data_IF_716614074688
#
_entry.id   IF_716614074688
#
_cell.length_a   1.000
_cell.length_b   1.000
_cell.length_c   1.000
_cell.angle_alpha   90.00
_cell.angle_beta   90.00
_cell.angle_gamma   90.00
#
_symmetry.space_group_name_H-M   'P 1'
#
loop_
_entity.id
_entity.type
_entity.pdbx_description
1 polymer ?
#
# COMPACT_ATOMS: atom_id res chain seq x y z
N UNK A 1 -1.90 20.86 -17.20
CA UNK A 1 -2.79 20.01 -16.70
C UNK A 1 -1.62 19.00 -16.29
N UNK A 2 -1.01 18.15 -15.08
CA UNK A 2 -0.41 17.84 -14.72
C UNK A 2 -0.35 16.40 -15.34
N UNK A 3 0.59 15.75 -15.84
CA UNK A 3 0.20 14.20 -16.41
C UNK A 3 0.82 12.95 -15.06
N UNK A 4 0.07 12.20 -14.53
CA UNK A 4 0.16 11.44 -13.64
C UNK A 4 0.57 10.25 -13.96
N UNK A 5 1.08 9.40 -13.28
CA UNK A 5 1.12 8.19 -13.55
C UNK A 5 1.21 6.99 -12.98
N UNK A 6 0.11 6.08 -12.46
CA UNK A 6 0.09 4.89 -11.29
C UNK A 6 0.95 3.66 -11.67
N UNK A 7 1.48 3.75 -10.95
CA UNK A 7 2.72 2.09 -10.92
C UNK A 7 2.13 1.50 -9.69
N UNK A 8 2.01 0.44 -9.77
CA UNK A 8 1.50 -0.71 -8.66
C UNK A 8 2.49 -1.86 -8.69
N UNK A 9 2.47 -2.67 -7.49
CA UNK A 9 2.94 -3.81 -7.37
C UNK A 9 1.62 -4.54 -6.51
N UNK A 10 1.23 -5.82 -6.78
CA UNK A 10 0.49 -6.38 -6.00
C UNK A 10 0.26 -7.89 -6.73
N UNK A 11 0.22 -8.69 -5.41
CA UNK A 11 0.65 -9.82 -5.20
C UNK A 11 -0.95 -10.75 -5.36
N UNK A 12 -1.93 -10.23 -4.53
CA UNK A 12 -3.29 -10.60 -3.81
C UNK A 12 -4.57 -9.57 -4.85
N UNK A 13 -4.12 -8.78 -5.53
CA UNK A 13 -4.92 -7.82 -6.81
C UNK A 13 -5.17 -6.65 -5.88
N UNK A 14 -5.67 -6.45 -4.37
CA UNK A 14 -6.22 -5.11 -3.30
C UNK A 14 -5.61 -4.49 -4.30
N UNK A 15 -4.09 -4.37 -4.51
CA UNK A 15 -3.27 -3.01 -4.73
C UNK A 15 -3.72 -2.32 -6.23
N UNK A 16 -4.12 -3.46 -6.88
CA UNK A 16 -3.83 -3.37 -8.58
C UNK A 16 -5.82 -2.80 -8.54
N UNK A 17 -6.31 -3.33 -7.93
CA UNK A 17 -7.83 -2.76 -8.18
C UNK A 17 -8.10 -1.13 -7.84
N UNK A 18 -6.90 -0.55 -6.43
CA UNK A 18 -6.92 0.60 -6.44
C UNK A 18 -6.17 1.26 -7.25
N UNK A 19 -5.55 0.63 -7.73
CA UNK A 19 -4.37 1.31 -8.84
C UNK A 19 -5.30 1.78 -10.09
N UNK A 20 -6.35 0.62 -10.26
CA UNK A 20 -6.77 0.95 -11.19
C UNK A 20 -8.36 2.55 -11.33
N UNK A 21 -8.95 2.06 -9.70
CA UNK A 21 -9.91 3.47 -9.69
C UNK A 21 -9.07 4.62 -9.48
N UNK A 22 -8.02 5.07 -9.28
CA UNK A 22 -7.33 6.08 -9.39
C UNK A 22 -6.71 6.09 -10.32
N UNK A 23 -6.18 5.58 -11.60
CA UNK A 23 -6.08 5.66 -12.60
C UNK A 23 -6.95 6.55 -13.30
N UNK A 24 -8.40 5.41 -13.20
CA UNK A 24 -9.33 5.80 -13.86
C UNK A 24 -10.30 7.46 -13.55
N UNK A 25 -9.78 7.56 -12.07
CA UNK A 25 -10.68 9.24 -11.87
C UNK A 25 -9.97 10.30 -11.84
N UNK A 26 -8.30 9.88 -12.16
CA UNK A 26 -7.36 10.89 -12.62
C UNK A 26 -7.03 10.39 -14.03
N UNK A 27 -7.79 10.01 -14.89
CA UNK A 27 -7.61 9.69 -16.45
C UNK A 27 -6.76 9.67 -16.55
N UNK A 28 -5.35 8.85 -16.03
CA UNK A 28 -4.10 8.79 -16.12
C UNK A 28 -3.52 7.28 -16.66
N UNK A 29 -2.09 7.08 -16.82
CA UNK A 29 -1.94 5.56 -17.09
C UNK A 29 -1.99 4.70 -15.78
N UNK A 30 -2.31 2.96 -16.21
CA UNK A 30 -2.18 2.62 -14.83
C UNK A 30 -0.76 1.46 -15.47
N UNK A 31 0.22 0.98 -14.74
CA UNK A 31 0.94 0.00 -15.03
C UNK A 31 1.61 -0.98 -14.09
N UNK A 32 1.34 -2.08 -14.20
CA UNK A 32 2.16 -2.57 -13.01
C UNK A 32 3.87 -2.79 -13.33
N UNK A 33 4.41 -2.65 -12.14
CA UNK A 33 5.96 -2.45 -11.94
C UNK A 33 7.30 -3.21 -12.64
N UNK A 34 6.32 -4.25 -12.93
CA UNK A 34 7.49 -5.22 -13.56
C UNK A 34 7.37 -5.15 -15.06
N UNK A 35 6.05 -4.35 -15.56
CA UNK A 35 5.96 -3.84 -16.99
C UNK A 35 6.27 -2.36 -17.56
N UNK A 36 6.95 -1.86 -16.31
CA UNK A 36 6.95 -0.35 -16.60
C UNK A 36 8.21 -0.37 -17.08
N UNK A 37 7.82 0.78 -18.24
CA UNK A 37 9.25 1.67 -19.05
C UNK A 37 9.36 2.62 -18.37
N UNK A 38 10.72 3.13 -17.83
CA UNK A 38 10.99 4.33 -17.03
C UNK A 38 10.77 4.76 -18.10
N UNK A 39 10.61 5.19 -18.98
CA UNK A 39 10.17 6.29 -20.26
C UNK A 39 9.04 6.96 -20.03
N UNK A 40 8.02 5.77 -19.49
CA UNK A 40 6.50 6.50 -18.92
C UNK A 40 6.80 7.30 -17.71
N UNK A 41 7.93 6.70 -17.01
CA UNK A 41 8.14 7.73 -15.14
C UNK A 41 8.73 9.27 -15.67
N UNK A 42 9.69 9.40 -17.02
CA UNK A 42 10.07 10.20 -17.29
C UNK A 42 9.03 11.52 -17.93
N UNK A 43 8.15 10.98 -18.65
CA UNK A 43 7.30 12.11 -18.87
C UNK A 43 5.66 12.18 -17.53
N UNK A 44 6.28 11.76 -17.02
CA UNK A 44 5.14 11.93 -16.30
C UNK A 44 5.31 13.50 -14.38
N UNK A 45 4.32 14.15 -14.77
CA UNK A 45 4.89 15.06 -13.58
C UNK A 45 4.72 14.30 -12.33
N UNK A 46 3.54 13.78 -12.01
CA UNK A 46 2.92 13.01 -10.48
C UNK A 46 3.21 11.63 -10.50
N UNK A 47 4.00 11.13 -10.40
CA UNK A 47 4.23 9.43 -9.48
C UNK A 47 3.68 8.97 -8.62
N UNK A 48 2.54 8.06 -8.62
CA UNK A 48 1.95 7.53 -8.00
C UNK A 48 2.39 6.16 -7.65
N UNK A 49 2.90 5.57 -6.57
CA UNK A 49 3.18 4.23 -6.34
C UNK A 49 2.56 3.72 -5.48
N UNK A 50 1.53 2.79 -5.59
CA UNK A 50 0.88 1.57 -5.08
C UNK A 50 1.39 0.25 -4.83
N UNK A 51 1.68 -0.01 -3.36
CA UNK A 51 2.18 -1.39 -2.97
C UNK A 51 1.51 -2.05 -1.20
N UNK A 52 1.17 -3.53 -1.68
CA UNK A 52 0.78 -4.48 -0.42
C UNK A 52 1.59 -4.41 0.63
N UNK A 53 1.55 -4.09 1.92
CA UNK A 53 1.73 -3.88 3.03
C UNK A 53 2.06 -5.78 3.41
N UNK A 54 3.39 -6.30 3.56
CA UNK A 54 3.86 -7.32 4.66
C UNK A 54 4.65 -7.28 5.32
N UNK A 55 5.00 -8.52 5.60
CA UNK A 55 6.12 -8.64 6.55
C UNK A 55 7.32 -7.89 6.43
N UNK A 56 7.97 -7.50 5.17
CA UNK A 56 8.95 -6.67 4.58
C UNK A 56 8.50 -5.68 4.68
N UNK A 57 7.37 -4.84 4.65
CA UNK A 57 6.94 -3.45 4.65
C UNK A 57 6.44 -3.11 3.18
N UNK A 58 6.53 -2.21 2.57
CA UNK A 58 5.54 -1.85 1.50
C UNK A 58 5.87 -2.66 -0.24
N UNK A 59 5.37 -3.85 -0.83
CA UNK A 59 5.98 -4.34 -1.70
C UNK A 59 6.19 -3.42 -3.23
N UNK A 60 7.51 -3.46 -3.34
CA UNK A 60 8.27 -2.72 -4.61
C UNK A 60 8.84 -1.65 -4.12
N UNK A 61 8.46 -0.87 -3.18
CA UNK A 61 8.66 0.66 -3.06
C UNK A 61 10.50 1.25 -2.96
N UNK A 62 10.96 0.33 -3.02
CA UNK A 62 12.25 0.05 -3.44
C UNK A 62 12.90 1.08 -4.36
N UNK A 63 11.98 0.76 -5.65
CA UNK A 63 12.15 1.48 -6.63
C UNK A 63 12.06 2.79 -6.97
N UNK A 64 11.31 3.64 -5.80
CA UNK A 64 11.26 5.03 -5.65
C UNK A 64 13.09 5.27 -4.99
N UNK A 65 13.49 4.70 -4.75
CA UNK A 65 14.71 4.70 -3.72
C UNK A 65 15.88 4.72 -5.17
N UNK A 66 15.24 3.54 -5.97
CA UNK A 66 16.80 3.17 -7.10
C UNK A 66 16.57 3.95 -8.15
N UNK A 67 15.64 4.89 -8.22
CA UNK A 67 15.47 5.63 -9.48
C UNK A 67 15.04 7.17 -9.26
N UNK A 68 15.78 7.62 -7.86
CA UNK A 68 15.84 8.50 -7.42
C UNK A 68 16.53 9.94 -8.28
N UNK A 69 16.85 9.75 -9.32
CA UNK A 69 17.54 10.81 -10.04
C UNK A 69 16.55 11.18 -11.22
N UNK A 70 15.79 9.90 -11.58
CA UNK A 70 15.05 10.48 -12.37
C UNK A 70 13.40 10.77 -11.77
N UNK A 71 13.52 10.36 -10.46
CA UNK A 71 12.04 11.09 -9.44
C UNK A 71 12.14 12.24 -8.70
N UNK A 72 13.49 13.13 -9.00
CA UNK A 72 14.18 14.34 -8.05
C UNK A 72 13.37 15.43 -8.57
N UNK A 73 12.93 15.65 -9.81
CA UNK A 73 12.39 16.86 -10.20
C UNK A 73 10.48 16.73 -10.02
N UNK A 74 10.12 15.15 -9.86
CA UNK A 74 8.40 14.41 -9.54
C UNK A 74 7.48 14.95 -8.23
N UNK A 75 6.92 14.72 -8.55
CA UNK A 75 5.96 14.93 -7.33
C UNK A 75 5.52 13.45 -6.89
N UNK A 76 5.56 12.78 -5.71
CA UNK A 76 5.57 11.92 -5.36
C UNK A 76 4.59 11.59 -4.34
N UNK A 77 3.71 10.19 -4.96
CA UNK A 77 2.58 9.66 -4.12
C UNK A 77 2.64 8.32 -3.79
N UNK A 78 2.48 8.19 -2.70
CA UNK A 78 2.76 6.15 -2.29
C UNK A 78 1.13 5.92 -1.19
N UNK A 79 0.60 5.15 -1.74
CA UNK A 79 -0.53 4.41 -1.26
C UNK A 79 -0.15 3.23 -1.05
N UNK A 80 -0.28 2.77 0.14
CA UNK A 80 -0.47 1.35 0.71
C UNK A 80 -1.78 0.65 1.40
N UNK A 81 -1.47 -0.76 0.89
CA UNK A 81 -2.83 -1.47 1.18
C UNK A 81 -2.45 -2.66 2.28
N UNK A 82 -3.30 -2.23 3.21
CA UNK A 82 -2.73 -2.87 4.54
C UNK A 82 -4.31 -3.80 5.27
N UNK A 83 -4.16 -4.75 6.17
CA UNK A 83 -5.57 -5.21 6.64
C UNK A 83 -5.95 -4.53 7.90
N UNK A 84 -5.38 -3.75 8.42
CA UNK A 84 -4.91 -3.08 9.53
C UNK A 84 -6.29 -1.63 9.38
N UNK A 85 -6.61 -1.13 10.51
CA UNK A 85 -7.56 -0.15 9.72
C UNK A 85 -6.67 0.96 9.99
N UNK A 86 -6.35 1.97 9.06
CA UNK A 86 -5.68 2.69 8.73
C UNK A 86 -6.40 4.17 9.69
N UNK A 87 -7.67 3.93 9.98
CA UNK A 87 -7.91 5.27 11.01
C UNK A 87 -7.44 5.32 12.44
N UNK A 88 -6.61 3.89 13.01
CA UNK A 88 -5.87 4.11 14.10
C UNK A 88 -4.31 4.27 13.68
N UNK A 89 -4.46 5.36 14.71
CA UNK A 89 -2.75 5.77 14.17
C UNK A 89 -1.72 4.58 14.38
N UNK A 90 -2.12 4.28 15.77
CA UNK A 90 -0.98 3.13 15.79
C UNK A 90 -0.61 2.11 14.73
N UNK A 91 -1.76 2.44 13.48
CA UNK A 91 -1.62 1.00 12.38
C UNK A 91 -0.78 1.75 11.16
N UNK A 92 -0.66 3.05 11.45
CA UNK A 92 -0.03 3.96 10.27
C UNK A 92 1.29 4.59 10.76
N UNK A 93 1.86 4.96 12.20
CA UNK A 93 3.02 4.85 12.53
C UNK A 93 4.40 3.87 11.93
N UNK A 94 3.99 2.79 12.36
CA UNK A 94 5.02 1.62 11.92
C UNK A 94 5.17 1.58 10.43
N UNK A 95 4.19 1.74 9.69
CA UNK A 95 4.50 1.94 8.25
C UNK A 95 5.31 3.13 7.67
N UNK A 96 5.29 4.09 8.09
CA UNK A 96 6.09 4.81 8.41
C UNK A 96 7.59 5.04 8.62
N UNK A 97 7.83 4.20 9.76
CA UNK A 97 8.83 3.67 10.00
C UNK A 97 9.72 2.76 9.21
N UNK A 98 8.62 1.82 8.48
CA UNK A 98 9.36 0.65 7.72
C UNK A 98 9.40 1.18 6.10
N UNK A 99 8.89 2.41 5.67
CA UNK A 99 9.17 3.14 4.40
C UNK A 99 10.60 4.00 5.03
N UNK A 100 10.39 4.78 6.07
CA UNK A 100 11.82 5.36 5.99
C UNK A 100 13.63 4.72 6.46
N UNK A 101 13.48 3.20 6.86
CA UNK A 101 14.16 2.46 6.44
C UNK A 101 14.07 1.76 5.02
N UNK A 102 13.16 1.76 4.06
CA UNK A 102 13.44 1.38 2.91
C UNK A 102 13.71 2.63 1.72
N UNK A 103 13.25 3.84 2.07
CA UNK A 103 13.58 5.13 1.26
C UNK A 103 14.50 5.84 2.17
N UNK A 104 15.34 6.96 1.07
CA UNK A 104 16.07 7.51 1.47
C UNK A 104 15.87 8.65 2.01
N UNK A 105 15.85 9.60 3.31
CA UNK A 105 15.54 10.90 3.61
C UNK A 105 14.85 11.92 2.44
N UNK A 106 15.74 11.87 1.15
CA UNK A 106 15.25 13.13 0.81
C UNK A 106 13.71 12.41 -0.17
N UNK A 107 13.86 11.01 -0.64
CA UNK A 107 12.94 10.56 -0.77
C UNK A 107 11.50 10.84 0.35
N UNK A 108 11.47 10.15 1.66
CA UNK A 108 10.68 10.29 2.63
C UNK A 108 9.98 12.01 2.72
N UNK A 109 11.10 12.87 2.34
CA UNK A 109 10.53 14.43 2.61
C UNK A 109 9.47 14.68 1.21
N UNK A 110 9.74 14.24 0.35
CA UNK A 110 8.56 14.59 -0.78
C UNK A 110 7.93 13.99 -0.82
N UNK A 111 7.79 12.43 -0.59
CA UNK A 111 6.46 11.48 -0.62
C UNK A 111 5.24 11.85 0.38
N UNK A 112 4.03 12.16 -0.60
CA UNK A 112 3.38 12.41 0.19
C UNK A 112 2.36 10.75 0.26
N UNK A 113 2.08 10.57 1.90
CA UNK A 113 1.51 9.19 2.05
C UNK A 113 0.15 8.33 2.18
N UNK A 114 -0.86 8.05 1.54
CA UNK A 114 -1.92 7.17 2.08
C UNK A 114 -1.92 5.77 2.39
N UNK A 115 -2.92 5.64 3.01
CA UNK A 115 -3.23 3.97 3.76
C UNK A 115 -4.41 3.75 3.46
N UNK A 116 -4.87 2.80 2.85
CA UNK A 116 -5.99 1.98 2.26
C UNK A 116 -6.29 0.52 3.11
N UNK A 117 -7.39 0.13 3.19
CA UNK A 117 -7.74 -1.30 3.57
C UNK A 117 -7.80 -2.26 2.52
N UNK A 118 -6.80 -2.99 2.49
CA UNK A 118 -6.66 -4.55 1.33
C UNK A 118 -7.36 -5.30 1.44
N UNK A 119 -7.59 -6.79 0.90
CA UNK A 119 -8.02 -7.66 1.26
C UNK A 119 -6.98 -9.14 1.39
N UNK A 120 -7.91 -10.19 2.34
CA UNK A 120 -7.31 -11.11 2.39
C UNK A 120 -8.37 -12.70 1.92
N UNK A 121 -7.36 -13.24 1.12
CA UNK A 121 -8.03 -14.89 1.06
C UNK A 121 -7.27 -15.60 1.44
N UNK A 122 -7.25 -16.04 2.57
CA UNK A 122 -6.39 -17.23 2.76
C UNK A 122 -6.38 -18.62 2.17
N UNK A 123 -7.66 -18.74 1.09
CA UNK A 123 -7.18 -20.45 0.36
C UNK A 123 -6.04 -20.02 -0.73
N UNK A 124 -6.09 -18.41 -1.35
CA UNK A 124 -5.05 -18.05 -1.84
C UNK A 124 -4.23 -17.57 -2.00
N UNK A 125 -3.54 -17.64 -0.25
CA UNK A 125 -2.55 -17.64 0.24
C UNK A 125 -1.10 -17.89 0.34
N UNK A 126 0.04 -17.87 -0.42
CA UNK A 126 0.91 -18.78 -0.61
C UNK A 126 1.72 -19.47 0.31
N UNK A 127 2.27 -20.10 0.74
CA UNK A 127 2.84 -21.13 2.17
C UNK A 127 3.25 -19.92 3.07
N UNK A 128 4.50 -18.95 2.26
CA UNK A 128 5.57 -17.97 3.07
C UNK A 128 4.09 -17.04 3.84
N UNK A 129 3.18 -16.95 2.52
CA UNK A 129 2.40 -15.38 3.50
C UNK A 129 1.44 -16.18 4.54
N UNK A 130 0.78 -17.71 4.15
CA UNK A 130 0.17 -18.44 5.39
C UNK A 130 1.02 -18.51 6.83
N UNK A 131 2.44 -18.97 6.66
CA UNK A 131 3.47 -19.05 7.82
C UNK A 131 3.52 -18.03 8.58
N UNK A 132 3.61 -16.34 8.02
CA UNK A 132 3.51 -14.99 8.29
C UNK A 132 2.93 -14.87 9.50
N UNK A 133 1.57 -15.15 8.28
CA UNK A 133 0.10 -15.00 9.26
C UNK A 133 -0.05 -15.70 10.22
N UNK A 134 0.20 -17.15 10.58
CA UNK A 134 0.02 -17.94 11.46
C UNK A 134 1.16 -17.57 12.88
N UNK A 135 2.57 -16.97 12.51
CA UNK A 135 3.29 -16.51 13.46
C UNK A 135 2.64 -15.24 14.48
N UNK A 136 1.90 -14.37 13.27
CA UNK A 136 1.59 -13.24 13.89
C UNK A 136 0.11 -13.41 14.86
N UNK A 137 -0.86 -14.37 14.41
CA UNK A 137 -2.04 -14.78 15.02
C UNK A 137 -1.35 -15.81 16.21
N UNK A 138 -0.38 -16.98 16.54
CA UNK A 138 -0.49 -17.67 17.55
C UNK A 138 -0.48 -16.87 18.72
N UNK A 139 0.24 -15.72 19.15
CA UNK A 139 0.15 -15.29 20.00
C UNK A 139 -1.00 -14.77 20.54
N UNK A 140 -1.53 -13.99 19.58
CA UNK A 140 -3.02 -13.29 20.16
C UNK A 140 -4.14 -14.45 20.25
N UNK A 141 -4.12 -15.56 20.16
CA UNK A 141 -4.68 -16.73 20.25
C UNK A 141 -4.61 -16.70 21.78
N UNK A 142 -3.41 -17.22 22.28
CA UNK A 142 -2.65 -17.12 23.72
C UNK A 142 -3.15 -16.20 24.48
N UNK A 143 -3.80 -14.71 24.14
CA UNK A 143 -3.81 -13.66 24.90
C UNK A 143 -4.82 -13.87 25.53
N UNK A 144 -5.33 -13.44 27.27
CA UNK A 144 -6.70 -13.57 27.86
C UNK A 144 -7.06 -12.76 26.38
N UNK A 145 -8.84 -13.14 26.38
CA UNK A 145 -9.65 -12.47 25.75
C UNK A 145 -10.06 -11.33 25.92
N UNK A 146 -9.87 -11.24 27.57
CA UNK A 146 -10.68 -9.56 27.92
C UNK A 146 -9.81 -8.40 27.61
N UNK A 147 -8.26 -8.88 27.12
CA UNK A 147 -6.95 -8.12 27.48
C UNK A 147 -6.52 -7.46 25.74
N UNK A 148 -7.81 -8.12 24.38
CA UNK A 148 -7.21 -8.12 23.13
C UNK A 148 -7.46 -6.84 22.63
N UNK A 149 -6.91 -6.03 22.00
CA UNK A 149 -7.47 -5.13 20.85
C UNK A 149 -9.21 -5.33 20.07
N UNK A 150 -9.49 -4.23 19.50
CA UNK A 150 -10.64 -4.58 18.56
C UNK A 150 -9.77 -5.36 17.54
N UNK A 151 -8.33 -4.91 17.16
CA UNK A 151 -8.07 -5.45 15.82
C UNK A 151 -7.90 -6.49 16.09
N UNK A 152 -6.76 -6.65 17.32
CA UNK A 152 -6.59 -8.25 17.49
C UNK A 152 -7.81 -9.41 17.45
N UNK A 153 -8.67 -8.89 17.71
CA UNK A 153 -10.42 -9.75 17.79
C UNK A 153 -10.57 -9.91 16.24
N UNK A 154 -10.37 -8.56 15.48
CA UNK A 154 -10.61 -8.57 14.31
C UNK A 154 -9.89 -9.70 13.46
N UNK A 155 -8.79 -9.97 14.10
CA UNK A 155 -7.69 -10.99 13.37
C UNK A 155 -8.17 -12.11 13.36
N UNK A 156 -8.65 -12.45 14.52
CA UNK A 156 -8.94 -13.85 14.96
C UNK A 156 -10.31 -14.47 14.14
N UNK A 157 -11.44 -13.22 14.23
CA UNK A 157 -12.08 -12.98 13.73
C UNK A 157 -12.71 -13.56 12.00
N UNK A 158 -11.39 -13.61 11.33
CA UNK A 158 -11.13 -13.39 10.36
C UNK A 158 -10.23 -14.16 10.33
N UNK A 159 -9.47 -15.05 10.43
CA UNK A 159 -8.30 -16.00 10.21
C UNK A 159 -8.95 -17.06 9.50
N UNK A 160 -7.89 -17.46 8.63
CA UNK A 160 -8.67 -18.32 7.66
C UNK A 160 -9.92 -18.22 6.74
N UNK A 161 -9.96 -17.27 6.40
CA UNK A 161 -11.50 -16.83 5.75
C UNK A 161 -11.23 -15.86 4.33
N UNK A 162 -11.69 -15.64 3.75
CA UNK A 162 -12.05 -14.88 2.61
C UNK A 162 -12.43 -13.25 3.06
N UNK A 163 -12.12 -12.34 3.15
CA UNK A 163 -12.32 -11.10 3.55
C UNK A 163 -12.06 -9.88 3.04
N UNK A 164 -12.42 -8.89 2.72
CA UNK A 164 -12.20 -7.89 1.45
C UNK A 164 -12.97 -6.59 2.41
N UNK A 165 -11.51 -5.90 2.54
CA UNK A 165 -11.87 -4.29 3.16
C UNK A 165 -11.80 -3.60 2.15
N UNK A 166 -11.81 -3.17 0.86
CA UNK A 166 -11.54 -2.75 -0.12
C UNK A 166 -12.76 -1.77 -0.59
N UNK A 167 -12.20 -0.65 -0.76
CA UNK A 167 -13.73 0.26 -0.74
C UNK A 167 -12.96 1.42 -1.72
N UNK A 168 -14.06 1.70 -2.52
CA UNK A 168 -13.11 2.66 -4.00
C UNK A 168 -13.64 4.24 -3.23
N UNK A 169 -14.64 4.59 -2.14
CA UNK A 169 -14.75 6.17 -1.46
C UNK A 169 -13.23 6.24 -0.86
N UNK A 170 -12.45 5.35 -0.29
CA UNK A 170 -11.50 5.89 0.83
C UNK A 170 -10.13 5.97 -0.98
N UNK A 171 -10.29 6.48 -1.56
CA UNK A 171 -9.60 6.84 -2.56
C UNK A 171 -9.81 8.54 -2.99
N UNK A 172 -10.40 8.60 -2.38
CA UNK A 172 -10.90 10.11 -2.65
C UNK A 172 -9.80 11.46 -1.95
N UNK A 173 -9.34 11.14 -0.56
CA UNK A 173 -8.42 11.88 -0.53
C UNK A 173 -7.08 12.29 -1.31
N UNK A 174 -6.63 10.72 -1.80
CA UNK A 174 -5.65 10.83 -2.91
C UNK A 174 -5.84 11.36 -4.05
N UNK A 175 -6.71 11.12 -4.45
CA UNK A 175 -7.12 11.80 -5.77
C UNK A 175 -7.43 12.92 -5.92
N UNK A 176 -8.08 13.89 -4.65
CA UNK A 176 -8.31 15.11 -4.17
C UNK A 176 -6.90 15.72 -3.93
N UNK A 177 -6.10 15.09 -3.10
CA UNK A 177 -4.69 15.87 -3.12
C UNK A 177 -3.74 15.94 -4.60
N UNK A 178 -3.93 14.91 -5.55
CA UNK A 178 -3.29 14.82 -6.75
C UNK A 178 -3.77 15.95 -7.64
N UNK A 179 -5.49 16.21 -8.00
CA UNK A 179 -5.94 17.25 -8.42
C UNK A 179 -5.50 18.62 -8.31
N UNK A 180 -5.11 18.60 -6.76
CA UNK A 180 -5.00 20.02 -6.37
C UNK A 180 -3.11 20.44 -6.30
N UNK A 181 -2.46 19.30 -6.83
CA UNK A 181 -0.84 19.67 -7.17
C UNK A 181 -0.88 20.61 -8.45
#
# INVERSE_FOLDING_TARGET
MLNAIVIYESKYGATRQYAQWIAEDLQCRVVERKALDINDVKKADVIIYGGAIYAGGVSGVSFLRKNFDVLETKRLVVFTCGLSNPADNQNTGPIRERLAKTLTPPVMEKVKIFHLRGAIDYSRLGVIHKALMAMVVRPVKKKNPASRTAEEQQMLDTYGKAVSFIDRDSIGPLVEYVRRL
#
